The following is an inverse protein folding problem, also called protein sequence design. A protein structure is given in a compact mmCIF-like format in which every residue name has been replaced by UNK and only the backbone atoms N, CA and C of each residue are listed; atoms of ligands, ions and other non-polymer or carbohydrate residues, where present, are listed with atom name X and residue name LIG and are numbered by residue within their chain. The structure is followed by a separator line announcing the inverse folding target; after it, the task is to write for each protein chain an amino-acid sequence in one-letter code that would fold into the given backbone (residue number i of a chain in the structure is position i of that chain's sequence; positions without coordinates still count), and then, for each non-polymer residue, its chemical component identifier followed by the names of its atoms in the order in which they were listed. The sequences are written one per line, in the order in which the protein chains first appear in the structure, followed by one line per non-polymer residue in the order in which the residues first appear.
data_IF_571222527468
#
_entry.id   IF_571222527468
#
_cell.length_a   1.000
_cell.length_b   1.000
_cell.length_c   1.000
_cell.angle_alpha   90.00
_cell.angle_beta   90.00
_cell.angle_gamma   90.00
#
_symmetry.space_group_name_H-M   'P 1'
#
loop_
_entity.id
_entity.type
_entity.pdbx_description
1 polymer ?
#
# COMPACT_ATOMS: atom_id res chain seq x y z
N UNK A 1 4.75 -1.81 -2.18
CA UNK A 1 4.66 -1.68 -1.23
C UNK A 1 4.77 -3.68 -0.88
N UNK A 2 5.92 -3.79 -0.41
CA UNK A 2 5.96 -4.95 -0.17
C UNK A 2 6.16 -4.95 1.29
N UNK A 3 5.49 -5.70 2.22
CA UNK A 3 5.81 -5.74 3.72
C UNK A 3 7.15 -6.31 4.81
N UNK A 4 7.81 -7.24 3.37
CA UNK A 4 9.55 -7.71 4.07
C UNK A 4 10.23 -6.45 3.39
N UNK A 5 11.42 -6.23 4.35
CA UNK A 5 12.36 -6.52 3.52
C UNK A 5 13.04 -6.45 2.77
N UNK A 6 13.70 -5.71 1.67
CA UNK A 6 14.03 -5.93 0.05
C UNK A 6 15.48 -5.53 0.23
N UNK A 7 16.50 -6.75 -0.33
CA UNK A 7 17.98 -6.71 0.11
C UNK A 7 18.51 -6.16 -1.08
N UNK A 8 19.14 -4.92 -0.94
CA UNK A 8 20.00 -3.93 -2.15
C UNK A 8 21.20 -4.43 -1.87
N UNK A 9 21.97 -4.51 -2.79
CA UNK A 9 23.33 -5.06 -2.86
C UNK A 9 23.88 -3.58 -4.07
N UNK A 10 25.70 -3.49 -3.74
CA UNK A 10 26.14 -2.46 -4.76
C UNK A 10 26.19 -3.50 -5.93
N UNK A 11 25.88 -3.26 -7.29
CA UNK A 11 26.25 -3.73 -8.52
C UNK A 11 25.05 -5.05 -8.91
N UNK A 12 24.98 -4.42 -10.21
CA UNK A 12 23.42 -5.71 -10.97
C UNK A 12 22.48 -5.20 -10.74
N UNK A 13 21.36 -5.81 -10.76
CA UNK A 13 19.79 -5.53 -11.30
C UNK A 13 19.17 -4.68 -9.08
N UNK A 14 20.23 -5.11 -8.85
CA UNK A 14 19.51 -5.14 -7.55
C UNK A 14 20.32 -3.44 -6.71
N UNK A 15 20.81 -3.07 -7.65
CA UNK A 15 22.40 -1.82 -7.15
C UNK A 15 21.10 -0.47 -7.03
N UNK A 16 20.00 -0.35 -7.32
CA UNK A 16 19.18 1.06 -7.32
C UNK A 16 18.28 1.16 -6.53
N UNK A 17 17.94 2.20 -5.77
CA UNK A 17 17.41 2.15 -4.63
C UNK A 17 16.14 3.45 -5.18
N UNK A 18 15.03 3.51 -4.55
CA UNK A 18 13.86 4.25 -4.56
C UNK A 18 13.92 5.79 -3.54
N UNK A 19 13.80 6.81 -3.90
CA UNK A 19 13.58 8.12 -2.82
C UNK A 19 12.51 7.39 -1.93
N UNK A 20 12.32 8.23 -0.85
CA UNK A 20 10.96 7.70 0.25
C UNK A 20 11.19 6.36 0.58
N UNK A 21 11.84 5.54 0.62
CA UNK A 21 12.58 3.95 1.22
C UNK A 21 13.09 4.26 2.55
N UNK A 22 12.70 3.95 3.29
CA UNK A 22 13.71 3.35 4.84
C UNK A 22 14.67 2.61 4.99
N UNK A 23 16.26 3.11 4.92
CA UNK A 23 17.05 2.05 5.25
C UNK A 23 17.02 1.15 6.86
N UNK A 24 16.65 0.13 6.61
CA UNK A 24 16.22 -0.96 8.17
C UNK A 24 17.83 -1.47 8.45
N UNK A 25 18.60 -1.85 7.76
CA UNK A 25 19.75 -2.13 8.25
C UNK A 25 21.16 -1.78 7.55
N UNK A 26 22.38 -1.52 8.23
CA UNK A 26 23.22 -1.17 7.75
C UNK A 26 23.23 0.37 7.07
N UNK A 27 24.94 0.41 6.58
CA UNK A 27 24.57 1.68 6.27
C UNK A 27 24.99 1.85 4.59
N UNK A 28 23.91 2.73 3.56
CA UNK A 28 24.53 2.54 2.33
C UNK A 28 25.30 4.01 2.05
N UNK A 29 25.80 3.99 0.62
CA UNK A 29 25.98 5.29 -0.53
C UNK A 29 25.15 5.39 -1.72
N UNK A 30 24.73 6.20 -1.58
CA UNK A 30 23.56 6.22 -2.73
C UNK A 30 24.16 7.22 -3.63
N UNK A 31 24.15 6.94 -4.95
CA UNK A 31 24.68 8.41 -5.94
C UNK A 31 23.52 8.74 -6.81
N UNK A 32 22.90 9.86 -6.41
CA UNK A 32 21.96 10.80 -7.38
C UNK A 32 21.78 10.49 -8.79
N UNK A 33 20.83 9.48 -9.21
CA UNK A 33 21.45 9.58 -11.11
C UNK A 33 20.26 10.49 -11.57
N UNK A 34 18.92 10.92 -10.86
CA UNK A 34 17.76 11.58 -11.68
C UNK A 34 17.85 12.87 -11.02
N UNK A 35 17.64 13.32 -12.09
CA UNK A 35 17.47 15.08 -11.62
C UNK A 35 16.24 15.61 -10.69
N UNK A 36 16.51 16.52 -10.24
CA UNK A 36 15.45 17.26 -9.96
C UNK A 36 13.78 17.29 -11.01
N UNK A 37 12.94 16.96 -10.19
CA UNK A 37 11.44 16.58 -10.97
C UNK A 37 11.43 15.39 -11.83
N UNK A 38 12.46 14.64 -12.05
CA UNK A 38 12.48 13.26 -12.44
C UNK A 38 12.27 12.29 -11.88
N UNK A 39 13.24 12.36 -10.20
CA UNK A 39 12.38 11.46 -9.22
C UNK A 39 11.04 10.49 -9.58
N UNK A 40 11.27 9.17 -9.07
CA UNK A 40 9.75 8.48 -8.91
C UNK A 40 8.93 9.39 -7.95
N UNK A 41 9.33 9.37 -7.14
CA UNK A 41 8.55 10.41 -6.29
C UNK A 41 7.84 11.69 -6.75
N UNK A 42 8.90 12.52 -7.70
CA UNK A 42 8.11 13.63 -8.26
C UNK A 42 7.70 13.45 -9.20
N UNK A 43 7.71 12.49 -10.27
CA UNK A 43 6.67 11.90 -11.29
C UNK A 43 5.37 11.09 -10.24
N UNK A 44 5.17 10.28 -9.38
CA UNK A 44 3.97 10.63 -8.55
C UNK A 44 3.41 12.04 -8.02
N UNK A 45 4.04 12.97 -7.80
CA UNK A 45 3.99 14.01 -7.02
C UNK A 45 2.87 14.95 -8.63
N UNK A 46 3.98 14.86 -9.76
CA UNK A 46 3.59 15.32 -10.91
C UNK A 46 2.50 14.88 -11.48
N UNK A 47 1.96 13.15 -11.58
CA UNK A 47 0.62 12.92 -11.83
C UNK A 47 -0.14 13.09 -11.14
N UNK A 48 -0.63 13.73 -10.07
CA UNK A 48 -1.09 14.13 -8.84
C UNK A 48 -1.30 15.56 -8.69
N UNK A 49 -0.23 16.90 -8.85
CA UNK A 49 -0.56 17.85 -9.40
C UNK A 49 -0.63 18.17 -10.54
N UNK A 50 -0.16 18.02 -11.65
CA UNK A 50 -0.41 17.79 -12.89
C UNK A 50 -1.12 16.75 -13.55
N UNK A 51 -2.50 16.50 -13.21
CA UNK A 51 -3.31 15.91 -13.68
C UNK A 51 -4.00 16.88 -14.74
N UNK A 52 -3.57 16.75 -15.94
CA UNK A 52 -4.27 17.30 -17.27
C UNK A 52 -5.58 17.14 -16.96
N UNK A 53 -6.24 18.31 -17.11
CA UNK A 53 -7.62 18.10 -16.90
C UNK A 53 -8.01 17.63 -18.47
N UNK A 54 -8.01 15.87 -18.23
CA UNK A 54 -8.80 15.19 -18.98
C UNK A 54 -10.63 15.08 -19.05
N UNK A 55 -10.92 15.59 -20.19
CA UNK A 55 -12.77 15.54 -20.02
C UNK A 55 -12.88 15.06 -19.17
N UNK A 56 -13.88 14.46 -18.92
CA UNK A 56 -15.04 13.92 -18.76
C UNK A 56 -15.55 13.00 -20.39
N UNK A 57 -16.42 11.50 -20.19
CA UNK A 57 -16.95 11.39 -20.74
C UNK A 57 -18.45 12.19 -21.19
N UNK A 58 -18.95 12.92 -20.42
CA UNK A 58 -20.09 13.76 -20.12
C UNK A 58 -19.97 15.03 -20.80
N UNK A 59 -18.46 15.47 -20.44
CA UNK A 59 -17.88 16.81 -20.98
C UNK A 59 -17.98 16.56 -22.49
N UNK A 60 -17.42 15.33 -22.89
CA UNK A 60 -16.97 15.51 -24.67
C UNK A 60 -18.49 15.18 -24.97
N UNK A 61 -19.62 14.34 -24.72
CA UNK A 61 -21.34 13.79 -25.12
C UNK A 61 -21.74 15.43 -25.34
N UNK A 62 -21.44 16.53 -24.31
CA UNK A 62 -22.18 17.87 -24.13
C UNK A 62 -21.42 18.50 -25.02
N UNK A 63 -20.02 18.67 -25.42
CA UNK A 63 -19.06 18.67 -26.05
C UNK A 63 -19.77 19.21 -27.88
N UNK A 64 -20.16 17.86 -27.90
CA UNK A 64 -20.55 17.61 -29.03
C UNK A 64 -21.75 18.25 -29.73
N UNK A 65 -22.67 17.70 -27.74
CA UNK A 65 -24.07 18.47 -28.70
C UNK A 65 -24.32 20.04 -28.46
N UNK A 66 -23.84 20.10 -27.84
CA UNK A 66 -23.34 21.85 -27.70
C UNK A 66 -22.80 22.86 -29.22
N UNK A 67 -21.94 22.24 -29.67
CA UNK A 67 -21.69 22.01 -30.88
C UNK A 67 -22.46 21.87 -32.32
N UNK A 68 -23.35 20.57 -31.84
CA UNK A 68 -24.27 20.67 -33.15
C UNK A 68 -25.59 21.57 -33.31
N UNK A 69 -25.67 21.69 -31.65
CA UNK A 69 -27.18 23.13 -31.43
C UNK A 69 -26.52 24.07 -31.85
N UNK A 70 -25.48 24.59 -31.24
CA UNK A 70 -24.82 26.22 -32.68
C UNK A 70 -24.79 26.34 -33.66
N UNK A 71 -24.26 25.02 -34.47
CA UNK A 71 -24.35 24.81 -36.17
C UNK A 71 -25.85 24.73 -36.44
N UNK A 72 -26.74 24.32 -36.04
CA UNK A 72 -28.28 24.20 -36.15
C UNK A 72 -29.12 25.99 -35.94
N UNK A 73 -28.90 26.77 -35.03
CA UNK A 73 -28.98 27.50 -34.61
C UNK A 73 -28.66 29.13 -35.37
N UNK A 74 -27.30 28.87 -36.13
CA UNK A 74 -25.91 29.39 -37.11
C UNK A 74 -26.74 29.16 -38.03
N UNK A 75 -27.60 27.85 -38.36
CA UNK A 75 -28.37 27.64 -39.76
C UNK A 75 -29.41 28.59 -39.96
N UNK A 76 -30.18 27.92 -38.52
CA UNK A 76 -31.88 29.09 -38.55
C UNK A 76 -31.25 30.39 -37.92
N UNK A 77 -30.81 30.89 -37.59
CA UNK A 77 -30.66 32.27 -37.67
C UNK A 77 -30.25 33.00 -39.09
N UNK A 78 -29.17 32.34 -39.42
CA UNK A 78 -28.83 32.72 -41.24
C UNK A 78 -30.13 32.87 -42.18
N UNK A 79 -31.15 31.65 -41.98
CA UNK A 79 -32.04 31.74 -42.91
C UNK A 79 -33.19 32.49 -41.92
N UNK A 80 -33.31 33.16 -41.08
CA UNK A 80 -34.24 33.77 -40.48
C UNK A 80 -34.70 35.15 -41.08
N UNK A 81 -33.70 35.84 -41.19
CA UNK A 81 -33.77 37.08 -41.79
C UNK A 81 -34.27 37.30 -43.11
N UNK A 82 -33.92 36.50 -44.28
CA UNK A 82 -34.43 36.54 -45.56
C UNK A 82 -35.61 36.08 -45.30
N UNK A 83 -36.16 34.72 -44.54
CA UNK A 83 -37.59 34.50 -44.62
C UNK A 83 -38.15 35.34 -43.65
N UNK A 84 -37.71 36.15 -42.73
CA UNK A 84 -38.47 37.54 -42.51
C UNK A 84 -38.58 38.72 -43.44
N UNK A 85 -37.80 39.00 -43.66
CA UNK A 85 -38.13 39.72 -45.22
C UNK A 85 -39.10 39.46 -46.13
N UNK A 86 -39.10 38.37 -46.91
CA UNK A 86 -39.58 37.43 -47.66
C UNK A 86 -41.38 37.66 -46.61
N UNK A 87 -41.89 37.61 -45.67
CA UNK A 87 -43.11 37.75 -45.28
C UNK A 87 -43.69 38.95 -44.84
N UNK A 88 -42.49 40.19 -45.01
CA UNK A 88 -42.91 41.40 -44.35
C UNK A 88 -42.59 41.87 -43.03
N UNK A 89 -41.94 40.73 -42.21
CA UNK A 89 -41.83 41.44 -40.55
C UNK A 89 -40.03 42.06 -40.92
N UNK A 90 -40.22 42.99 -40.40
CA UNK A 90 -39.03 43.70 -39.89
C UNK A 90 -38.49 43.09 -38.55
N UNK A 91 -37.41 42.39 -38.65
CA UNK A 91 -36.36 42.42 -37.53
C UNK A 91 -35.32 43.18 -37.22
N UNK A 92 -35.21 43.84 -36.04
CA UNK A 92 -33.94 44.67 -35.67
C UNK A 92 -32.62 43.56 -35.62
N UNK A 93 -31.88 44.01 -36.14
CA UNK A 93 -30.42 43.97 -35.65
C UNK A 93 -30.40 43.34 -34.26
N UNK A 94 -30.86 44.39 -33.29
CA UNK A 94 -30.75 43.89 -31.96
C UNK A 94 -31.58 42.62 -31.33
N UNK A 95 -32.69 42.53 -31.99
CA UNK A 95 -33.17 41.11 -31.77
C UNK A 95 -33.02 40.45 -32.85
N UNK A 96 -32.38 39.99 -33.70
CA UNK A 96 -31.77 39.08 -34.33
C UNK A 96 -30.12 38.58 -33.43
N UNK A 97 -29.34 39.48 -32.71
CA UNK A 97 -28.45 39.19 -31.83
C UNK A 97 -28.71 38.75 -30.39
N UNK A 98 -29.86 39.20 -29.95
CA UNK A 98 -30.19 38.88 -28.87
C UNK A 98 -30.89 37.08 -29.19
N UNK A 99 -31.15 36.94 -29.78
CA UNK A 99 -31.57 35.67 -30.34
C UNK A 99 -30.79 35.03 -30.65
N UNK A 100 -29.53 35.11 -31.29
CA UNK A 100 -28.58 34.40 -31.43
C UNK A 100 -27.69 33.84 -29.88
N UNK A 101 -27.58 35.02 -29.06
CA UNK A 101 -26.87 34.72 -27.70
C UNK A 101 -28.14 33.90 -26.79
N UNK A 102 -29.37 34.18 -26.74
CA UNK A 102 -29.96 33.15 -26.11
C UNK A 102 -30.46 32.02 -26.84
N UNK A 103 -29.78 31.36 -27.73
CA UNK A 103 -30.13 30.45 -28.54
C UNK A 103 -28.82 29.55 -28.18
N UNK A 104 -27.43 30.14 -28.31
CA UNK A 104 -26.70 29.29 -27.68
C UNK A 104 -25.80 29.01 -26.21
N UNK A 105 -26.02 27.51 -26.20
CA UNK A 105 -26.21 27.24 -24.38
C UNK A 105 -24.65 28.05 -23.72
N UNK A 106 -24.14 28.90 -24.00
CA UNK A 106 -22.74 29.39 -23.43
C UNK A 106 -22.73 28.92 -21.60
N UNK A 107 -23.59 28.48 -21.25
CA UNK A 107 -23.35 28.78 -19.62
C UNK A 107 -23.69 27.10 -19.18
N UNK A 108 -24.19 26.36 -19.90
CA UNK A 108 -23.68 24.69 -19.63
C UNK A 108 -22.21 24.38 -19.98
N UNK A 109 -21.53 24.68 -20.82
CA UNK A 109 -20.51 24.50 -21.12
C UNK A 109 -19.33 25.39 -19.71
N UNK A 110 -19.59 26.48 -19.01
CA UNK A 110 -19.09 26.46 -17.50
C UNK A 110 -19.82 25.89 -16.63
N UNK A 111 -20.41 25.44 -16.47
CA UNK A 111 -21.21 24.91 -15.17
C UNK A 111 -20.54 23.09 -15.27
N UNK A 112 -20.35 22.73 -16.51
CA UNK A 112 -19.69 21.20 -16.35
C UNK A 112 -18.29 21.12 -16.27
N UNK A 113 -17.72 22.43 -16.17
CA UNK A 113 -16.04 22.91 -16.03
C UNK A 113 -16.25 22.65 -13.92
N UNK A 114 -17.24 23.85 -13.48
CA UNK A 114 -16.85 23.95 -12.02
C UNK A 114 -17.70 22.39 -11.91
N UNK A 115 -18.43 21.42 -11.94
CA UNK A 115 -18.94 20.63 -11.71
C UNK A 115 -17.47 19.48 -11.56
N UNK A 116 -16.78 19.50 -12.62
CA UNK A 116 -15.87 18.39 -12.72
C UNK A 116 -14.94 18.96 -11.19
N UNK A 117 -14.23 20.30 -11.33
CA UNK A 117 -13.56 20.73 -9.91
C UNK A 117 -14.58 20.76 -8.61
N UNK A 118 -15.65 20.78 -8.64
CA UNK A 118 -16.34 20.38 -7.37
C UNK A 118 -16.20 19.14 -6.68
N UNK A 119 -16.49 18.11 -7.51
CA UNK A 119 -16.38 16.27 -7.59
C UNK A 119 -14.83 16.65 -7.21
N UNK A 120 -13.86 17.11 -7.81
CA UNK A 120 -12.24 16.59 -7.06
C UNK A 120 -12.28 17.41 -5.45
N UNK A 121 -12.85 18.44 -5.62
CA UNK A 121 -12.52 18.97 -3.86
C UNK A 121 -13.45 17.97 -2.91
N UNK A 122 -14.86 17.94 -3.33
CA UNK A 122 -15.56 16.71 -2.23
C UNK A 122 -14.65 15.41 -2.07
N UNK A 123 -14.03 14.89 -2.98
CA UNK A 123 -13.21 13.53 -3.12
C UNK A 123 -12.07 14.35 -2.33
N UNK A 124 -11.55 15.18 -2.39
CA UNK A 124 -10.00 15.31 -1.63
C UNK A 124 -10.31 15.88 -0.01
N UNK A 125 -11.82 16.46 0.40
CA UNK A 125 -12.35 16.32 1.95
C UNK A 125 -12.01 14.76 2.31
N UNK A 126 -12.80 13.80 1.36
CA UNK A 126 -12.65 13.19 1.86
C UNK A 126 -11.42 11.84 2.16
N UNK A 127 -10.66 12.79 1.72
CA UNK A 127 -8.97 12.12 1.99
C UNK A 127 -8.86 11.28 0.87
N UNK A 128 -9.21 11.35 -0.36
CA UNK A 128 -9.22 10.79 -1.61
C UNK A 128 -8.29 11.30 -2.99
N UNK A 129 -7.56 11.27 -3.15
CA UNK A 129 -6.48 12.28 -3.87
C UNK A 129 -6.97 11.68 -5.70
N UNK A 130 -7.54 12.54 -6.78
CA UNK A 130 -8.08 12.19 -7.82
C UNK A 130 -7.51 12.39 -8.66
N UNK A 131 -7.35 11.76 -9.42
CA UNK A 131 -6.31 12.07 -11.00
C UNK A 131 -7.03 13.24 -11.53
N UNK A 132 -8.87 13.10 -12.00
CA UNK A 132 -9.17 14.22 -12.59
C UNK A 132 -10.46 13.99 -12.06
N UNK A 133 -11.04 15.00 -12.80
CA UNK A 133 -13.11 15.27 -12.63
C UNK A 133 -13.18 13.69 -13.35
N UNK A 134 -12.81 13.43 -14.56
CA UNK A 134 -13.40 12.32 -15.17
C UNK A 134 -12.71 10.99 -14.23
N UNK A 135 -11.92 11.09 -13.51
CA UNK A 135 -12.37 9.75 -12.50
C UNK A 135 -13.09 9.81 -11.40
N UNK A 136 -12.94 10.77 -10.92
CA UNK A 136 -14.52 10.64 -10.49
C UNK A 136 -15.80 10.56 -11.10
N UNK A 137 -16.05 10.99 -11.70
CA UNK A 137 -17.49 11.07 -12.39
C UNK A 137 -17.21 8.94 -12.59
N UNK A 138 -15.87 8.44 -13.47
CA UNK A 138 -16.30 7.06 -13.51
C UNK A 138 -16.24 6.48 -12.43
N UNK A 139 -15.84 6.72 -11.65
CA UNK A 139 -15.57 5.78 -10.15
C UNK A 139 -17.35 5.73 -9.30
N UNK A 140 -18.02 6.27 -10.12
CA UNK A 140 -19.69 6.12 -9.93
C UNK A 140 -20.18 5.14 -10.70
N UNK A 141 -19.40 4.69 -11.52
CA UNK A 141 -20.29 3.86 -12.95
C UNK A 141 -19.19 2.40 -12.72
N UNK A 142 -18.22 2.22 -11.83
CA UNK A 142 -17.57 1.02 -11.49
C UNK A 142 -18.36 -0.23 -11.72
N UNK A 143 -18.14 -1.29 -11.80
CA UNK A 143 -18.89 -2.68 -11.70
C UNK A 143 -17.88 -3.37 -10.93
N UNK A 144 -16.37 -3.14 -10.81
CA UNK A 144 -15.10 -4.05 -10.88
C UNK A 144 -14.28 -3.42 -9.81
N UNK A 145 -14.16 -3.37 -8.33
CA UNK A 145 -12.79 -2.60 -7.60
C UNK A 145 -11.69 -3.60 -7.28
N UNK A 146 -10.77 -3.13 -7.56
CA UNK A 146 -8.96 -3.65 -7.41
C UNK A 146 -8.80 -3.24 -6.21
N UNK A 147 -8.27 -4.29 -5.65
CA UNK A 147 -7.78 -3.55 -4.46
C UNK A 147 -6.20 -4.04 -3.95
N UNK A 148 -5.18 -3.35 -3.88
CA UNK A 148 -4.13 -4.14 -3.18
C UNK A 148 -3.94 -4.76 -1.77
N UNK A 149 -3.42 -6.07 -1.63
CA UNK A 149 -3.64 -6.54 -0.15
C UNK A 149 -2.68 -5.53 0.56
N UNK A 150 -1.76 -5.25 0.66
CA UNK A 150 -0.73 -5.01 1.83
C UNK A 150 -1.03 -3.22 1.67
N UNK A 151 -1.11 -2.59 3.06
CA UNK A 151 -1.19 -1.49 3.19
C UNK A 151 -2.87 -0.90 2.97
N UNK A 152 -3.44 -1.77 2.15
CA UNK A 152 -4.75 -1.65 1.71
C UNK A 152 -5.99 -2.11 2.44
N UNK A 153 -6.11 -3.55 2.37
CA UNK A 153 -6.40 -4.77 3.25
C UNK A 153 -6.04 -4.94 3.98
N UNK A 154 -4.69 -4.64 4.38
CA UNK A 154 -3.89 -5.38 5.49
C UNK A 154 -3.34 -4.17 6.24
N UNK A 155 -2.95 -3.90 7.31
CA UNK A 155 -1.75 -2.75 8.10
C UNK A 155 -0.54 -2.33 7.23
N UNK A 156 -0.46 -3.58 6.30
CA UNK A 156 0.99 -3.36 5.59
C UNK A 156 2.43 -3.75 6.33
N UNK A 157 2.51 -4.00 7.87
CA UNK A 157 3.38 -4.54 8.38
C UNK A 157 2.95 -5.56 9.26
N UNK A 158 3.82 -7.12 9.02
CA UNK A 158 3.71 -8.15 9.94
C UNK A 158 3.76 -8.04 11.05
N UNK A 159 3.11 -8.57 12.10
CA UNK A 159 2.95 -8.21 13.20
C UNK A 159 3.16 -9.98 13.79
N UNK A 160 3.51 -10.19 15.10
CA UNK A 160 4.14 -11.24 15.94
C UNK A 160 2.29 -11.60 16.61
N UNK A 161 1.58 -12.66 16.50
CA UNK A 161 0.67 -12.93 16.54
C UNK A 161 0.68 -14.43 17.63
N UNK A 162 1.71 -15.10 17.71
CA UNK A 162 1.84 -16.34 18.54
C UNK A 162 3.45 -16.63 18.92
N UNK A 163 3.95 -17.35 20.27
CA UNK A 163 5.02 -17.78 20.19
C UNK A 163 4.42 -19.69 20.19
N UNK A 164 5.47 -20.13 19.48
CA UNK A 164 5.43 -21.82 19.51
C UNK A 164 7.28 -22.31 20.29
N UNK A 165 7.09 -21.94 21.44
CA UNK A 165 8.01 -23.20 22.06
C UNK A 165 8.59 -24.79 21.97
N UNK A 166 9.84 -25.09 21.55
CA UNK A 166 9.49 -26.74 21.11
C UNK A 166 9.77 -27.91 22.29
N UNK A 167 8.96 -28.75 22.05
CA UNK A 167 8.84 -29.71 22.96
C UNK A 167 10.35 -29.30 24.30
N UNK A 168 9.83 -29.38 25.73
CA UNK A 168 10.62 -29.40 26.92
C UNK A 168 11.10 -27.68 26.91
N UNK A 169 10.71 -26.98 26.31
CA UNK A 169 11.73 -25.51 26.62
C UNK A 169 10.39 -24.90 26.81
N UNK A 170 10.18 -23.95 28.58
CA UNK A 170 9.11 -23.56 29.11
C UNK A 170 8.64 -22.15 28.29
N UNK A 171 7.50 -22.05 28.38
CA UNK A 171 7.00 -20.81 27.22
C UNK A 171 7.42 -19.20 27.79
N UNK A 172 7.48 -19.32 29.11
CA UNK A 172 7.75 -17.66 29.87
C UNK A 172 9.21 -17.61 29.37
N UNK A 173 10.36 -18.58 29.60
CA UNK A 173 11.70 -18.49 29.40
C UNK A 173 12.17 -18.59 27.69
N UNK A 174 11.16 -19.03 26.74
CA UNK A 174 10.94 -18.72 25.18
C UNK A 174 10.73 -17.32 24.88
N UNK A 175 9.43 -16.77 24.97
CA UNK A 175 9.42 -15.66 25.21
C UNK A 175 10.02 -14.30 25.71
N UNK A 176 10.69 -14.76 26.95
CA UNK A 176 11.80 -14.23 27.44
C UNK A 176 13.07 -13.64 26.06
N UNK A 177 13.32 -14.96 25.89
CA UNK A 177 14.37 -15.22 24.80
C UNK A 177 14.20 -14.56 23.33
N UNK A 178 12.90 -14.31 23.25
CA UNK A 178 12.56 -13.75 21.88
C UNK A 178 12.19 -12.03 22.07
N UNK A 179 12.30 -11.65 23.16
CA UNK A 179 12.23 -10.60 23.41
C UNK A 179 13.32 -9.86 23.38
N UNK A 180 14.43 -10.59 24.27
CA UNK A 180 15.60 -10.09 24.34
C UNK A 180 16.55 -9.95 23.00
N UNK A 181 15.92 -10.79 22.04
CA UNK A 181 16.66 -11.19 20.90
C UNK A 181 15.75 -9.50 19.77
N UNK A 182 14.56 -9.14 20.06
CA UNK A 182 14.08 -8.28 19.58
C UNK A 182 14.42 -6.97 20.00
N UNK A 183 14.56 -6.57 21.38
CA UNK A 183 15.42 -5.18 22.12
C UNK A 183 15.65 -4.04 21.22
N UNK A 184 16.50 -4.62 20.35
CA UNK A 184 17.53 -4.08 19.75
C UNK A 184 16.11 -3.78 18.15
N UNK A 185 15.85 -4.42 17.58
CA UNK A 185 15.46 -5.04 16.39
C UNK A 185 14.61 -3.25 16.26
N UNK A 186 14.66 -2.50 15.46
CA UNK A 186 13.68 -1.23 15.35
C UNK A 186 12.98 -1.62 14.15
N UNK A 187 12.93 -2.92 13.85
CA UNK A 187 12.10 -3.03 12.70
C UNK A 187 10.25 -3.07 13.04
N UNK A 188 9.32 -2.85 12.11
CA UNK A 188 8.07 -3.40 12.67
C UNK A 188 7.46 -5.02 13.45
N UNK A 189 8.19 -5.66 12.69
CA UNK A 189 8.25 -7.10 13.03
C UNK A 189 9.24 -7.22 14.63
N UNK A 190 9.73 -6.97 14.98
CA UNK A 190 11.01 -6.43 16.27
C UNK A 190 9.92 -5.88 17.57
N UNK A 191 9.34 -4.19 17.11
CA UNK A 191 8.41 -3.80 17.94
C UNK A 191 7.34 -4.87 18.23
N UNK A 192 6.76 -5.69 16.89
CA UNK A 192 5.24 -6.36 16.96
C UNK A 192 5.69 -7.52 18.18
N UNK A 193 7.09 -8.17 18.05
CA UNK A 193 7.73 -9.21 19.40
C UNK A 193 7.22 -8.81 20.59
N UNK A 194 8.20 -7.84 20.87
CA UNK A 194 8.59 -7.28 21.96
C UNK A 194 6.65 -6.85 22.57
N UNK A 195 6.08 -6.19 21.72
CA UNK A 195 4.49 -5.70 21.98
C UNK A 195 3.93 -6.95 22.72
N UNK A 196 3.86 -8.21 21.63
CA UNK A 196 3.41 -9.76 21.98
C UNK A 196 4.04 -10.11 23.27
N UNK A 197 4.99 -10.11 23.57
CA UNK A 197 5.50 -10.49 24.96
C UNK A 197 5.29 -9.87 26.22
N UNK A 198 4.78 -8.45 25.60
CA UNK A 198 4.04 -7.63 27.00
C UNK A 198 2.95 -8.10 27.37
N UNK A 199 2.03 -8.68 26.67
CA UNK A 199 1.04 -9.22 26.29
C UNK A 199 0.78 -10.17 27.50
N UNK A 200 2.03 -10.81 27.52
CA UNK A 200 1.84 -12.42 27.31
C UNK A 200 2.66 -12.68 29.18
N UNK A 201 2.77 -11.29 29.32
CA UNK A 201 3.45 -11.50 31.11
C UNK A 201 4.49 -10.90 31.48
N UNK A 202 5.99 -10.52 30.03
CA UNK A 202 6.79 -11.17 30.42
C UNK A 202 7.53 -9.31 30.64
N UNK A 203 8.01 -8.71 31.67
CA UNK A 203 8.51 -7.55 32.01
C UNK A 203 9.61 -7.40 31.39
N UNK A 204 9.89 -5.81 30.72
CA UNK A 204 11.32 -6.04 30.03
C UNK A 204 12.25 -5.83 31.25
N UNK A 205 11.80 -5.12 32.28
CA UNK A 205 12.54 -4.41 33.54
C UNK A 205 13.48 -5.67 34.30
N UNK A 206 12.64 -7.03 34.04
CA UNK A 206 13.33 -8.58 34.65
C UNK A 206 14.57 -8.78 33.58
N UNK A 207 14.49 -8.41 32.24
CA UNK A 207 15.23 -8.61 31.30
C UNK A 207 16.75 -8.60 31.52
N UNK A 208 17.50 -8.86 32.02
CA UNK A 208 19.34 -8.13 32.27
C UNK A 208 19.70 -8.10 30.93
N UNK A 209 20.15 -6.90 30.06
CA UNK A 209 21.01 -6.80 28.33
C UNK A 209 22.27 -5.74 28.71
N UNK A 210 22.08 -5.43 30.35
CA UNK A 210 23.26 -4.93 30.63
C UNK A 210 24.47 -5.07 30.37
N UNK A 211 25.42 -4.62 29.46
CA UNK A 211 26.73 -4.84 28.92
C UNK A 211 26.25 -6.23 27.69
N UNK A 212 25.42 -6.31 27.15
CA UNK A 212 25.16 -7.48 26.05
C UNK A 212 25.59 -7.13 24.86
N UNK A 213 26.29 -7.78 24.21
CA UNK A 213 26.01 -7.56 22.64
C UNK A 213 24.92 -7.37 21.61
N UNK A 214 24.55 -6.63 21.01
CA UNK A 214 23.19 -6.59 20.19
C UNK A 214 23.67 -7.03 18.96
N UNK A 215 22.85 -7.86 18.00
CA UNK A 215 23.65 -8.16 16.80
C UNK A 215 22.19 -7.85 16.16
N UNK A 216 22.91 -7.25 14.97
CA UNK A 216 21.79 -6.06 14.18
C UNK A 216 21.80 -7.55 13.31
N UNK A 217 20.22 -7.17 11.97
CA UNK A 217 20.25 -7.76 11.11
C UNK A 217 20.74 -7.68 10.17
N UNK A 218 21.40 -8.50 9.25
CA UNK A 218 22.09 -8.58 8.09
C UNK A 218 21.19 -9.41 6.94
N UNK A 219 21.86 -8.92 5.84
CA UNK A 219 21.16 -9.13 4.74
C UNK A 219 22.00 -10.93 4.52
N UNK A 220 23.21 -10.71 5.00
CA UNK A 220 24.23 -11.95 4.78
C UNK A 220 23.77 -13.20 5.89
N UNK A 221 23.46 -12.91 6.99
CA UNK A 221 23.18 -13.67 8.08
C UNK A 221 21.65 -13.79 8.17
N UNK A 222 20.92 -13.00 7.51
CA UNK A 222 19.57 -13.26 7.78
C UNK A 222 18.74 -13.40 9.16
N UNK A 223 19.42 -13.11 10.38
CA UNK A 223 19.45 -13.37 11.61
C UNK A 223 19.76 -11.97 12.21
N UNK A 224 19.21 -12.04 13.65
CA UNK A 224 19.50 -10.49 14.52
C UNK A 224 19.55 -11.68 15.64
N UNK A 225 20.01 -11.06 16.66
CA UNK A 225 20.41 -11.49 18.26
C UNK A 225 20.70 -10.59 19.47
N UNK A 226 21.14 -11.28 20.17
CA UNK A 226 21.64 -10.52 21.34
C UNK A 226 22.82 -11.81 21.66
N UNK A 227 24.37 -11.16 22.24
CA UNK A 227 25.17 -12.14 22.71
C UNK A 227 25.15 -11.49 24.90
N UNK A 228 24.41 -12.17 25.53
CA UNK A 228 24.61 -12.03 26.98
C UNK A 228 26.20 -12.29 27.15
N UNK A 229 26.16 -11.50 28.67
CA UNK A 229 27.63 -11.41 29.38
C UNK A 229 27.74 -12.92 29.64
N UNK A 230 26.80 -13.91 30.05
CA UNK A 230 26.95 -14.79 30.90
C UNK A 230 27.62 -16.13 29.99
N UNK A 231 27.39 -15.56 28.54
CA UNK A 231 28.19 -16.22 27.10
C UNK A 231 27.18 -16.80 26.22
N UNK A 232 25.48 -16.67 26.82
CA UNK A 232 24.21 -16.74 26.45
C UNK A 232 24.16 -16.18 24.80
N UNK A 233 23.95 -17.28 23.92
CA UNK A 233 23.53 -16.27 22.31
C UNK A 233 22.30 -16.96 22.07
N UNK A 234 21.88 -15.49 21.98
CA UNK A 234 20.26 -16.00 21.27
C UNK A 234 20.34 -15.35 20.16
N UNK A 235 19.51 -16.11 18.88
CA UNK A 235 19.64 -15.66 17.27
C UNK A 235 17.89 -15.73 17.06
N UNK A 236 17.63 -14.90 15.95
CA UNK A 236 16.28 -14.77 15.31
C UNK A 236 16.02 -14.76 14.09
N UNK A 237 15.83 -15.31 13.23
CA UNK A 237 15.73 -15.48 12.01
C UNK A 237 15.18 -16.24 11.21
N UNK A 238 15.30 -16.06 9.41
CA UNK A 238 14.31 -16.98 8.92
C UNK A 238 15.36 -18.33 9.19
N UNK A 239 13.84 -19.49 8.85
CA UNK A 239 14.51 -20.89 8.95
C UNK A 239 15.85 -21.39 8.54
N UNK A 240 15.74 -21.52 7.43
CA UNK A 240 17.01 -21.54 6.86
C UNK A 240 18.29 -21.29 6.67
N UNK A 241 18.21 -19.91 7.30
CA UNK A 241 19.54 -19.55 7.82
C UNK A 241 19.71 -19.83 9.55
N UNK A 242 19.19 -20.01 10.06
CA UNK A 242 19.17 -20.79 11.65
C UNK A 242 19.12 -22.01 11.33
N UNK A 243 18.73 -23.15 10.66
CA UNK A 243 19.04 -24.18 10.41
C UNK A 243 20.52 -24.19 10.16
N UNK A 244 20.61 -23.74 9.12
CA UNK A 244 22.31 -23.92 8.81
C UNK A 244 23.31 -23.26 9.74
N UNK A 245 23.14 -22.39 10.94
CA UNK A 245 23.60 -21.97 12.05
C UNK A 245 24.10 -23.79 12.68
N UNK A 246 22.79 -23.56 13.19
CA UNK A 246 22.86 -25.01 14.20
C UNK A 246 23.79 -25.92 13.65
N UNK A 247 23.26 -26.82 12.26
CA UNK A 247 23.68 -27.80 11.52
C UNK A 247 25.42 -27.31 11.66
N UNK A 248 26.22 -26.12 11.21
CA UNK A 248 27.47 -25.78 11.48
C UNK A 248 28.28 -26.06 12.36
N UNK A 249 27.40 -26.23 14.11
CA UNK A 249 27.61 -26.30 14.98
C UNK A 249 27.43 -27.37 15.65
N UNK A 250 26.75 -28.37 14.65
CA UNK A 250 27.09 -29.89 14.83
C UNK A 250 25.70 -30.76 15.18
N UNK A 251 24.75 -29.50 15.69
CA UNK A 251 23.63 -29.81 16.56
C UNK A 251 22.46 -29.92 15.41
N UNK A 252 21.62 -31.04 15.43
CA UNK A 252 20.38 -31.39 15.00
C UNK A 252 18.85 -30.10 15.40
N UNK A 253 18.35 -30.24 14.53
CA UNK A 253 16.88 -29.01 14.47
C UNK A 253 16.25 -30.22 14.71
N UNK A 254 14.64 -30.02 15.44
CA UNK A 254 13.84 -31.18 15.75
C UNK A 254 12.93 -30.74 14.46
N UNK A 255 12.70 -32.30 14.26
CA UNK A 255 11.44 -32.62 13.04
C UNK A 255 10.09 -31.82 13.63
N UNK A 256 9.63 -31.26 14.42
CA UNK A 256 8.87 -30.91 14.72
C UNK A 256 9.17 -29.15 14.02
N UNK A 257 10.01 -28.98 14.03
CA UNK A 257 10.09 -27.27 13.73
C UNK A 257 9.76 -27.23 12.28
N UNK A 258 10.12 -28.07 11.49
CA UNK A 258 9.94 -27.88 10.16
C UNK A 258 8.44 -27.84 9.72
N UNK A 259 8.19 -29.37 10.52
CA UNK A 259 6.44 -29.21 9.95
C UNK A 259 5.44 -27.96 10.75
N UNK A 260 5.94 -27.13 11.56
CA UNK A 260 5.56 -26.18 12.56
C UNK A 260 5.78 -25.27 11.28
N UNK A 261 7.07 -24.95 10.97
CA UNK A 261 7.08 -24.20 9.93
C UNK A 261 6.63 -24.15 8.50
N UNK A 262 6.55 -25.35 7.98
CA UNK A 262 5.65 -25.68 7.28
C UNK A 262 3.97 -25.06 7.19
N UNK A 263 3.89 -25.19 8.51
CA UNK A 263 2.00 -25.64 8.56
C UNK A 263 2.02 -23.69 9.08
N UNK A 264 2.85 -23.24 9.63
CA UNK A 264 2.75 -21.47 9.54
C UNK A 264 2.74 -20.83 8.02
N UNK A 265 3.62 -21.24 7.31
CA UNK A 265 3.70 -20.68 5.84
C UNK A 265 2.58 -21.32 4.75
N UNK A 266 1.89 -22.61 5.16
CA UNK A 266 0.61 -22.91 5.11
C UNK A 266 -0.52 -22.19 4.82
N UNK A 267 -0.14 -21.59 6.31
CA UNK A 267 -1.65 -20.81 6.39
C UNK A 267 -1.39 -19.20 6.44
N UNK A 268 -0.06 -18.82 5.45
CA UNK A 268 -0.15 -17.19 5.09
C UNK A 268 0.59 -16.72 6.20
N UNK A 269 0.96 -16.99 7.34
CA UNK A 269 1.87 -16.48 8.20
C UNK A 269 3.49 -16.88 7.81
N UNK A 270 4.55 -15.64 8.51
CA UNK A 270 6.04 -16.03 8.14
C UNK A 270 6.62 -16.39 9.80
N UNK A 271 7.51 -17.32 9.59
CA UNK A 271 8.03 -18.54 11.01
C UNK A 271 8.94 -17.50 10.67
N UNK A 272 9.83 -16.88 12.25
CA UNK A 272 10.97 -16.50 12.78
C UNK A 272 11.01 -17.53 13.60
N UNK A 273 12.49 -18.34 13.15
CA UNK A 273 12.90 -19.16 14.45
C UNK A 273 13.71 -18.07 15.47
N UNK A 274 13.60 -19.11 16.64
CA UNK A 274 14.67 -18.96 17.60
C UNK A 274 15.36 -19.64 17.92
N UNK A 275 17.30 -19.43 17.73
CA UNK A 275 18.10 -20.18 18.63
C UNK A 275 18.67 -19.77 19.64
N UNK A 276 18.99 -20.66 20.60
CA UNK A 276 19.68 -20.61 21.83
C UNK A 276 20.89 -20.97 21.93
N UNK A 277 22.30 -20.62 21.89
CA UNK A 277 23.37 -21.35 22.34
C UNK A 277 23.32 -22.80 20.55
N UNK A 278 23.11 -22.04 19.59
CA UNK A 278 22.84 -22.86 18.81
C UNK A 278 22.36 -24.01 18.69
N UNK A 279 20.88 -24.50 19.63
CA UNK A 279 19.81 -24.94 19.89
C UNK A 279 18.65 -24.14 19.11
N UNK A 280 17.80 -24.95 18.66
CA UNK A 280 16.18 -24.31 18.34
C UNK A 280 15.32 -24.88 19.77
N UNK A 281 14.63 -23.23 19.71
CA UNK A 281 14.25 -23.39 21.74
C UNK A 281 12.68 -23.04 20.69
N UNK A 282 12.33 -22.66 19.32
CA UNK A 282 11.00 -22.19 19.21
C UNK A 282 10.47 -21.45 18.00
N UNK A 283 9.71 -20.86 17.44
CA UNK A 283 9.16 -20.35 16.12
C UNK A 283 8.10 -19.30 16.60
N UNK A 284 8.81 -17.95 16.40
CA UNK A 284 7.26 -16.58 16.26
C UNK A 284 6.54 -16.69 15.28
N UNK A 285 5.56 -16.87 15.45
CA UNK A 285 4.36 -16.77 13.70
C UNK A 285 3.92 -15.37 13.70
N UNK A 286 4.83 -14.56 12.60
CA UNK A 286 4.17 -13.47 12.20
C UNK A 286 2.88 -13.44 11.13
N UNK A 287 1.92 -12.57 10.94
CA UNK A 287 0.78 -12.33 10.11
C UNK A 287 0.50 -10.79 10.02
N UNK A 288 0.43 -10.90 9.10
CA UNK A 288 -0.34 -9.72 7.76
C UNK A 288 -1.78 -9.58 8.52
N UNK A 289 -1.89 -8.45 9.85
CA UNK A 289 -3.17 -8.43 10.45
C UNK A 289 -3.92 -7.44 9.22
N UNK A 290 -5.41 -7.48 9.32
CA UNK A 290 -6.08 -7.52 8.24
C UNK A 290 -6.75 -5.57 9.39
N UNK A 291 -7.31 -5.21 8.49
CA UNK A 291 -7.57 -3.79 9.01
C UNK A 291 -8.70 -4.20 9.72
N UNK A 292 -9.44 -3.54 10.89
CA UNK A 292 -10.51 -3.35 11.75
C UNK A 292 -11.69 -3.02 10.58
N UNK A 293 -12.84 -3.39 10.23
CA UNK A 293 -14.00 -3.35 9.42
C UNK A 293 -13.73 -3.66 7.84
N UNK A 294 -12.90 -4.00 7.33
CA UNK A 294 -12.71 -4.44 6.03
C UNK A 294 -13.71 -5.20 5.64
N UNK A 295 -13.79 -5.96 6.51
CA UNK A 295 -15.10 -7.07 6.42
C UNK A 295 -16.57 -6.17 5.67
N UNK A 296 -16.91 -5.36 6.73
CA UNK A 296 -18.29 -4.55 6.63
C UNK A 296 -18.11 -3.59 5.69
N UNK A 297 -16.76 -3.21 5.08
CA UNK A 297 -16.65 -2.50 3.77
C UNK A 297 -17.02 -2.96 2.56
N UNK A 298 -16.38 -4.50 2.45
CA UNK A 298 -16.74 -5.50 1.25
C UNK A 298 -17.95 -5.95 1.21
N UNK A 299 -18.50 -6.11 2.32
CA UNK A 299 -20.06 -6.37 2.15
C UNK A 299 -21.06 -4.99 1.92
N UNK A 300 -20.70 -3.92 2.13
CA UNK A 300 -21.19 -2.91 1.82
C UNK A 300 -21.23 -2.57 0.11
N UNK A 301 -19.78 -2.42 -0.01
CA UNK A 301 -19.98 -2.76 -1.44
C UNK A 301 -20.36 -3.82 -2.69
N UNK A 302 -20.49 -5.20 -2.05
CA UNK A 302 -20.99 -6.54 -3.06
C UNK A 302 -22.51 -5.54 -2.82
N UNK A 303 -23.39 -5.07 -1.70
CA UNK A 303 -24.46 -4.90 -1.94
C UNK A 303 -24.92 -3.40 -2.84
N UNK A 304 -23.70 -2.82 -2.77
CA UNK A 304 -23.84 -1.63 -4.09
C UNK A 304 -23.53 -2.23 -5.40
N UNK A 305 -23.48 -3.39 -5.75
CA UNK A 305 -23.69 -4.06 -6.69
C UNK A 305 -21.70 -4.48 -7.36
N UNK A 306 -20.92 -3.70 -6.78
CA UNK A 306 -19.15 -3.73 -6.94
C UNK A 306 -18.35 -4.66 -6.64
N UNK A 307 -18.05 -5.84 -7.64
CA UNK A 307 -17.55 -6.70 -7.41
C UNK A 307 -15.77 -6.38 -6.79
N UNK A 308 -15.33 -7.05 -5.63
CA UNK A 308 -13.95 -6.58 -4.91
C UNK A 308 -12.98 -7.73 -5.59
N UNK A 309 -11.84 -7.47 -5.94
CA UNK A 309 -10.63 -8.26 -6.72
C UNK A 309 -9.42 -7.59 -5.76
N UNK A 310 -9.04 -8.74 -5.15
CA UNK A 310 -7.73 -8.51 -4.58
C UNK A 310 -6.54 -8.32 -5.59
N UNK A 311 -5.14 -7.64 -5.28
CA UNK A 311 -4.22 -7.61 -6.32
C UNK A 311 -3.26 -8.00 -4.98
N UNK A 312 -2.59 -8.51 -5.45
CA UNK A 312 -0.92 -8.92 -4.27
C UNK A 312 0.14 -9.84 -5.19
N UNK A 313 0.92 -9.39 -4.62
CA UNK A 313 2.50 -10.23 -5.17
C UNK A 313 2.98 -11.31 -4.25
N UNK A 314 2.04 -11.16 -3.37
CA UNK A 314 1.99 -12.80 -2.65
C UNK A 314 2.09 -13.88 -2.95
N UNK A 315 2.53 -15.24 -2.63
CA UNK A 315 2.34 -16.33 -3.42
C UNK A 315 0.74 -16.86 -3.48
N UNK A 316 0.55 -17.33 -4.52
CA UNK A 316 -1.02 -17.58 -4.05
C UNK A 316 -1.86 -18.40 -3.14
N UNK A 317 -0.84 -19.32 -2.02
CA UNK A 317 -1.22 -19.67 -1.00
C UNK A 317 -1.40 -18.90 0.37
N UNK A 318 -0.71 -18.04 0.04
CA UNK A 318 -0.42 -16.56 1.16
C UNK A 318 -1.76 -16.36 1.08
N UNK A 319 -1.96 -15.85 -0.51
CA UNK A 319 -3.36 -14.71 -0.77
C UNK A 319 -4.24 -15.43 -0.80
N UNK A 320 -4.75 -16.75 -0.35
CA UNK A 320 -5.82 -17.75 -0.35
C UNK A 320 -6.36 -17.56 1.07
N UNK A 321 -5.25 -16.86 2.14
CA UNK A 321 -5.75 -16.54 4.05
C UNK A 321 -6.08 -15.26 3.81
#
# INVERSE_FOLDING_TARGET
GESAPVIREAGGDKSSVTGGTKVLSDQIRVMVTTQPGESFLDKMIALVEGASRKKTPNEIALTILLAGFTLVFVVVCGTLKPLADYSGAQITIAAFISLFVCLIPTTIGGLLSAIGIAGMDRALRANVITKSGKAVETAGDIDTLLLDKTGTITIGNRKATQFYPVAGVDEHSFVQACLMASLSDETPEGKSIVELGRERGVRIRDLSTSGSRMIKFTAETKCSGVDLKDGTRIRKGAFDAIRQMCEEAGNKYPEEVAALVGKITGNGGTPLVVAQDDFIIGVIELQDIIKPGIQERFERLRKMGVKTVMVTGDNPLTAKY
#
